data_IF_907810039459
#
_entry.id   IF_907810039459
#
_cell.length_a   1.000
_cell.length_b   1.000
_cell.length_c   1.000
_cell.angle_alpha   90.00
_cell.angle_beta   90.00
_cell.angle_gamma   90.00
#
_symmetry.space_group_name_H-M   'P 1'
#
loop_
_entity.id
_entity.type
_entity.pdbx_description
1 polymer ?
#
# COMPACT_ATOMS: atom_id res chain seq x y z
N UNK A 1 -4.35 -2.58 18.62
CA UNK A 1 -4.06 -3.98 17.67
C UNK A 1 -4.14 -4.12 16.84
N UNK A 2 -3.71 -3.39 15.36
CA UNK A 2 -3.53 -3.41 13.91
C UNK A 2 -1.60 -2.63 14.40
N UNK A 3 -1.90 -1.51 15.25
CA UNK A 3 -0.49 -0.91 15.71
C UNK A 3 0.45 -2.20 15.95
N UNK A 4 0.37 -2.94 16.86
CA UNK A 4 0.87 -3.89 17.40
C UNK A 4 1.10 -5.15 16.48
N UNK A 5 0.00 -4.92 15.56
CA UNK A 5 0.36 -6.20 14.65
C UNK A 5 1.43 -5.24 13.47
N UNK A 6 1.25 -4.28 13.31
CA UNK A 6 2.30 -3.81 12.54
C UNK A 6 3.68 -3.53 13.05
N UNK A 7 3.83 -3.04 14.35
CA UNK A 7 5.28 -3.45 14.58
C UNK A 7 5.53 -4.87 14.75
N UNK A 8 4.81 -5.79 15.18
CA UNK A 8 5.36 -6.78 15.18
C UNK A 8 5.84 -7.80 13.62
N UNK A 9 4.82 -7.38 12.87
CA UNK A 9 5.33 -8.13 11.21
C UNK A 9 6.42 -6.86 10.98
N UNK A 10 7.01 -5.70 11.31
CA UNK A 10 7.70 -4.64 11.09
C UNK A 10 9.28 -5.44 12.15
N UNK A 11 9.28 -5.93 12.86
CA UNK A 11 10.33 -7.19 13.86
C UNK A 11 10.65 -7.90 13.16
N UNK A 12 9.62 -8.74 12.95
CA UNK A 12 9.79 -10.32 13.07
C UNK A 12 9.47 -10.71 11.58
N UNK A 13 8.90 -10.44 10.44
CA UNK A 13 7.88 -10.58 9.18
C UNK A 13 6.48 -11.23 9.47
N UNK A 14 6.52 -11.79 8.76
CA UNK A 14 4.68 -11.86 8.45
C UNK A 14 4.89 -13.51 9.40
N UNK A 15 5.61 -14.32 9.71
CA UNK A 15 5.52 -15.28 10.68
C UNK A 15 5.75 -15.42 11.60
N UNK A 16 6.82 -14.04 12.12
CA UNK A 16 6.77 -14.29 13.87
C UNK A 16 6.36 -13.80 14.79
N UNK A 17 4.86 -13.94 14.45
CA UNK A 17 3.96 -13.43 15.93
C UNK A 17 2.84 -14.34 16.11
N UNK A 18 2.17 -14.14 16.76
CA UNK A 18 0.58 -14.44 17.18
C UNK A 18 -0.09 -13.83 17.16
N UNK A 19 -1.53 -14.61 17.11
CA UNK A 19 -2.60 -13.46 18.12
C UNK A 19 -2.69 -13.01 19.57
N UNK A 20 -2.39 -13.87 20.35
CA UNK A 20 -2.36 -14.11 21.62
C UNK A 20 -0.91 -12.80 21.99
N UNK A 21 0.51 -13.47 21.26
CA UNK A 21 1.20 -12.25 21.55
C UNK A 21 0.91 -10.87 21.17
N UNK A 22 0.29 -10.56 20.45
CA UNK A 22 -0.13 -9.32 19.96
C UNK A 22 -1.63 -8.72 20.80
N UNK A 23 -2.17 -9.33 20.94
CA UNK A 23 -3.10 -9.19 22.22
C UNK A 23 -2.42 -8.87 23.61
N UNK A 24 -1.24 -9.17 23.68
CA UNK A 24 -0.47 -9.09 25.30
C UNK A 24 -0.02 -7.59 25.07
N UNK A 25 0.80 -7.51 23.77
CA UNK A 25 1.54 -6.15 23.20
C UNK A 25 0.38 -5.08 23.44
N UNK A 26 -0.86 -5.54 22.97
CA UNK A 26 -1.50 -4.55 22.69
C UNK A 26 -2.52 -4.00 24.34
N UNK A 27 -1.97 -4.36 25.24
CA UNK A 27 -3.22 -4.37 26.52
C UNK A 27 -4.19 -4.82 26.39
N UNK A 28 -4.71 -5.09 25.54
CA UNK A 28 -6.28 -6.11 25.49
C UNK A 28 -6.56 -7.42 25.91
N UNK A 29 -7.52 -7.66 26.13
CA UNK A 29 -8.07 -9.04 26.84
C UNK A 29 -7.33 -10.26 25.91
N UNK A 30 -7.63 -11.20 26.08
CA UNK A 30 -6.56 -12.36 25.58
C UNK A 30 -8.19 -12.99 24.68
N UNK A 31 -9.44 -12.46 24.95
CA UNK A 31 -10.43 -13.41 23.93
C UNK A 31 -10.55 -11.87 22.86
N UNK A 32 -10.29 -10.83 23.36
CA UNK A 32 -10.24 -9.77 22.05
C UNK A 32 -10.06 -10.00 20.25
N UNK A 33 -8.46 -10.06 20.41
CA UNK A 33 -8.72 -10.60 19.40
C UNK A 33 -9.21 -11.62 18.41
N UNK A 34 -9.44 -13.08 19.15
CA UNK A 34 -10.47 -13.93 18.64
C UNK A 34 -11.93 -13.57 18.21
N UNK A 35 -12.01 -12.83 19.00
CA UNK A 35 -13.61 -11.94 19.02
C UNK A 35 -13.51 -11.22 17.57
N UNK A 36 -12.75 -10.52 17.85
CA UNK A 36 -12.87 -9.64 16.07
C UNK A 36 -11.76 -9.82 15.16
N UNK A 37 -10.88 -10.76 14.87
CA UNK A 37 -10.21 -11.51 13.85
C UNK A 37 -10.69 -12.79 13.20
N UNK A 38 -11.02 -13.26 14.58
CA UNK A 38 -11.10 -14.62 14.45
C UNK A 38 -9.75 -15.49 14.10
N UNK A 39 -8.27 -15.23 13.38
CA UNK A 39 -7.20 -16.04 12.93
C UNK A 39 -6.70 -14.99 12.53
N UNK A 40 -4.96 -14.95 12.30
CA UNK A 40 -3.81 -14.67 11.48
C UNK A 40 -4.41 -14.08 10.01
N UNK A 41 -5.39 -14.82 9.38
CA UNK A 41 -6.13 -14.20 8.38
C UNK A 41 -6.84 -13.49 8.48
N UNK A 42 -7.91 -13.40 9.40
CA UNK A 42 -8.29 -11.83 9.83
C UNK A 42 -7.80 -10.88 10.04
N UNK A 43 -6.67 -11.04 10.61
CA UNK A 43 -6.30 -9.44 11.07
C UNK A 43 -5.48 -8.82 10.20
N UNK A 44 -5.03 -9.84 8.94
CA UNK A 44 -4.20 -9.35 7.87
C UNK A 44 -5.75 -8.87 6.98
N UNK A 45 -6.43 -9.45 6.76
CA UNK A 45 -7.57 -8.66 6.16
C UNK A 45 -8.21 -7.13 6.35
N UNK A 46 -7.85 -6.86 7.88
CA UNK A 46 -8.06 -6.08 8.96
C UNK A 46 -7.09 -4.78 8.33
N UNK A 47 -5.99 -5.51 8.35
CA UNK A 47 -4.69 -4.27 8.12
C UNK A 47 -4.70 -4.24 6.48
N UNK A 48 -5.30 -5.14 5.79
CA UNK A 48 -4.98 -4.89 4.03
C UNK A 48 -5.88 -3.52 4.29
N UNK A 49 -7.45 -3.81 4.60
CA UNK A 49 -8.26 -2.86 4.18
C UNK A 49 -8.10 -1.63 4.61
N UNK A 50 -7.24 -1.74 6.17
CA UNK A 50 -6.57 0.28 6.43
C UNK A 50 -5.71 0.28 6.05
N UNK A 51 -4.92 -0.63 5.27
CA UNK A 51 -3.71 -0.39 3.98
C UNK A 51 -4.31 0.61 2.85
N UNK A 52 -5.15 -0.26 2.50
CA UNK A 52 -6.22 0.66 0.96
C UNK A 52 -6.86 2.22 1.08
N UNK A 53 -6.78 1.79 2.68
CA UNK A 53 -8.12 3.56 2.82
C UNK A 53 -7.11 4.36 3.28
N UNK A 54 -6.02 4.02 3.83
CA UNK A 54 -4.52 4.50 3.80
C UNK A 54 -4.10 5.30 2.43
N UNK A 55 -4.12 4.54 1.68
CA UNK A 55 -3.18 4.64 0.61
C UNK A 55 -4.71 5.87 -0.63
N UNK A 56 -5.79 5.24 -0.19
CA UNK A 56 -6.60 6.54 -1.07
C UNK A 56 -6.59 8.03 0.25
N UNK A 57 -6.52 7.97 1.19
CA UNK A 57 -6.83 9.11 1.32
C UNK A 57 -5.16 9.79 1.24
N UNK A 58 -3.93 9.26 0.92
CA UNK A 58 -2.92 9.85 0.45
C UNK A 58 -3.21 9.99 -0.68
N UNK A 59 -3.29 9.36 -1.85
CA UNK A 59 -4.38 10.03 -2.91
C UNK A 59 -4.73 10.88 -3.30
N UNK A 60 -6.13 11.11 -2.16
CA UNK A 60 -7.11 11.69 -2.18
C UNK A 60 -6.03 13.66 -2.14
N UNK A 61 -5.46 13.19 -0.93
CA UNK A 61 -4.46 14.60 -0.62
C UNK A 61 -3.54 15.20 -2.16
N UNK A 62 -2.97 14.08 -2.61
CA UNK A 62 -1.88 14.64 -3.35
C UNK A 62 -2.85 14.92 -4.88
N UNK A 63 -4.50 14.70 -4.82
CA UNK A 63 -4.78 15.28 -6.50
C UNK A 63 -4.88 14.91 -7.40
N UNK A 64 -5.74 14.69 -8.46
CA UNK A 64 -5.82 14.15 -9.97
C UNK A 64 -4.49 14.51 -10.60
N UNK A 65 -3.40 14.99 -10.35
CA UNK A 65 -2.16 14.97 -11.08
C UNK A 65 -1.62 13.29 -11.17
N UNK A 66 -1.01 13.29 -12.51
CA UNK A 66 -0.66 11.62 -12.97
C UNK A 66 0.37 11.40 -11.87
N UNK A 67 1.77 12.71 -12.15
CA UNK A 67 2.77 12.42 -11.54
C UNK A 67 3.06 12.56 -10.14
N UNK A 68 2.54 13.36 -9.72
CA UNK A 68 2.28 13.72 -8.16
C UNK A 68 1.19 12.68 -7.66
N UNK A 69 0.39 11.86 -7.87
CA UNK A 69 -0.70 10.27 -7.74
C UNK A 69 0.79 9.11 -7.58
N UNK A 70 1.42 8.85 -8.68
CA UNK A 70 2.71 8.11 -8.42
C UNK A 70 3.75 8.64 -7.45
N UNK A 71 3.84 9.50 -6.87
CA UNK A 71 4.63 10.21 -5.86
C UNK A 71 4.78 10.03 -4.68
N UNK A 72 2.79 10.12 -4.29
CA UNK A 72 2.29 9.80 -3.27
C UNK A 72 1.91 8.37 -3.12
N UNK A 73 2.30 7.68 -4.00
CA UNK A 73 1.95 6.13 -4.06
C UNK A 73 3.20 5.44 -3.60
N UNK A 74 4.58 6.16 -3.95
CA UNK A 74 6.17 5.63 -3.51
C UNK A 74 5.87 6.06 -2.03
N UNK A 75 5.38 7.48 -1.44
CA UNK A 75 5.72 7.81 -0.36
C UNK A 75 4.47 7.26 0.51
N UNK A 76 3.51 6.84 0.21
CA UNK A 76 2.75 5.64 1.33
C UNK A 76 4.05 4.53 1.34
N UNK A 77 4.13 3.38 0.44
CA UNK A 77 4.71 2.56 0.28
C UNK A 77 6.09 2.58 1.62
N UNK A 78 6.78 3.69 1.49
CA UNK A 78 7.79 3.89 2.24
C UNK A 78 7.61 4.22 3.35
N UNK A 79 6.31 4.94 3.77
CA UNK A 79 6.02 5.35 5.24
C UNK A 79 5.03 3.90 5.90
N UNK A 80 4.65 3.01 5.11
CA UNK A 80 3.40 2.51 5.37
C UNK A 80 4.23 0.88 5.04
N UNK A 81 5.63 0.43 5.51
CA UNK A 81 5.91 -0.61 4.57
C UNK A 81 5.21 -1.97 4.65
N UNK A 82 4.71 -2.15 6.19
CA UNK A 82 4.12 -3.20 6.63
C UNK A 82 2.62 -3.37 5.90
N UNK A 83 2.00 -2.45 5.84
CA UNK A 83 0.12 -2.28 5.01
C UNK A 83 0.86 -2.92 3.43
N UNK A 84 1.78 -2.12 3.29
CA UNK A 84 2.22 -2.19 1.32
C UNK A 84 2.63 -3.61 1.11
N UNK A 85 3.50 -3.95 2.45
CA UNK A 85 3.66 -5.92 2.25
C UNK A 85 2.51 -6.39 1.78
N UNK A 86 1.84 -5.99 2.97
CA UNK A 86 0.50 -7.39 3.03
C UNK A 86 -0.67 -6.81 1.96
N UNK A 87 -0.86 -5.99 1.42
CA UNK A 87 -1.77 -5.38 1.15
C UNK A 87 -1.97 -6.60 -0.65
N UNK A 88 -0.89 -6.14 -1.19
CA UNK A 88 -0.51 -7.14 -2.37
C UNK A 88 -0.04 -8.31 -2.08
N UNK A 89 -0.28 -8.81 -1.49
CA UNK A 89 -0.02 -10.36 -0.65
C UNK A 89 -2.15 -10.75 -0.83
N UNK A 90 -2.56 -10.83 -1.83
CA UNK A 90 -3.45 -11.54 -1.46
C UNK A 90 -4.48 -12.82 -0.76
N UNK A 91 -3.27 -13.41 -0.84
CA UNK A 91 -2.95 -15.06 -0.22
C UNK A 91 -2.89 -14.77 1.10
N UNK A 92 -2.78 -13.83 1.97
CA UNK A 92 -2.57 -13.68 3.48
C UNK A 92 -3.77 -13.36 3.87
N UNK A 93 -4.96 -12.87 3.40
CA UNK A 93 -6.31 -12.39 3.90
C UNK A 93 -7.16 -12.84 2.86
N UNK A 94 -8.23 -12.60 3.53
CA UNK A 94 -9.25 -12.40 3.25
C UNK A 94 -9.76 -11.80 1.66
N UNK A 95 -9.22 -11.87 0.00
CA UNK A 95 -9.33 -11.21 -0.32
C UNK A 95 -10.34 -10.54 -1.03
N UNK A 96 -11.76 -11.42 -0.89
CA UNK A 96 -13.07 -10.94 -1.26
C UNK A 96 -14.17 -10.49 0.24
N UNK A 97 -13.27 -10.20 0.77
CA UNK A 97 -13.98 -9.38 2.09
C UNK A 97 -14.42 -8.35 1.32
N UNK A 98 -15.82 -7.48 1.85
CA UNK A 98 -16.36 -6.30 1.58
C UNK A 98 -15.26 -5.45 1.96
N UNK A 99 -14.80 -5.31 2.58
CA UNK A 99 -14.15 -3.78 3.58
C UNK A 99 -13.37 -3.54 2.68
N UNK A 100 -12.33 -4.95 2.46
CA UNK A 100 -10.91 -5.15 1.18
C UNK A 100 -11.78 -4.71 0.24
N UNK A 101 -12.48 -5.21 -0.27
CA UNK A 101 -13.32 -4.96 -1.80
C UNK A 101 -13.34 -3.52 -1.78
N UNK A 102 -13.97 -2.82 -1.40
CA UNK A 102 -14.00 -1.32 -0.93
C UNK A 102 -13.04 -0.59 -0.98
N UNK A 103 -12.46 -0.43 -0.42
CA UNK A 103 -11.04 -0.08 -0.08
C UNK A 103 -10.39 0.37 -1.01
N UNK A 104 -10.12 -1.31 -1.56
CA UNK A 104 -9.13 -1.43 -2.99
C UNK A 104 -9.97 -0.38 -3.76
N UNK A 105 -11.02 -0.47 -4.63
CA UNK A 105 -11.74 -0.12 -5.41
C UNK A 105 -11.99 1.48 -5.40
N UNK A 106 -11.94 2.14 -4.25
CA UNK A 106 -11.46 3.79 -3.83
C UNK A 106 -10.49 3.84 -3.73
N UNK A 107 -9.16 3.40 -3.51
CA UNK A 107 -7.69 3.31 -4.15
C UNK A 107 -7.41 3.42 -5.43
N UNK A 108 -7.71 2.36 -6.31
CA UNK A 108 -7.96 2.62 -7.29
C UNK A 108 -8.48 3.24 -8.68
N UNK A 109 -9.66 3.88 -8.13
CA UNK A 109 -10.84 5.21 -8.37
C UNK A 109 -9.07 5.93 -8.55
N UNK A 110 -9.35 6.13 -7.39
CA UNK A 110 -7.84 7.59 -7.32
C UNK A 110 -6.73 7.19 -8.35
N UNK A 111 -6.07 6.13 -8.60
CA UNK A 111 -5.14 6.12 -9.30
C UNK A 111 -5.55 6.20 -10.67
N UNK A 112 -6.24 5.85 -10.97
CA UNK A 112 -7.14 5.93 -12.35
C UNK A 112 -7.61 7.21 -12.83
N UNK A 113 -8.08 8.03 -11.90
CA UNK A 113 -8.34 9.77 -11.88
C UNK A 113 -7.04 10.39 -12.71
N UNK A 114 -6.08 10.47 -12.11
CA UNK A 114 -4.32 11.15 -12.94
C UNK A 114 -4.45 10.76 -14.38
N UNK A 115 -4.63 9.36 -14.84
CA UNK A 115 -4.46 8.75 -15.85
C UNK A 115 -5.40 9.39 -17.02
N UNK A 116 -6.68 9.79 -16.38
CA UNK A 116 -7.78 10.15 -17.25
C UNK A 116 -7.27 11.72 -17.91
N UNK A 117 -6.20 12.58 -17.17
CA UNK A 117 -6.03 13.84 -17.31
C UNK A 117 -5.02 14.01 -18.03
N UNK A 118 -4.06 12.70 -18.69
CA UNK A 118 -2.93 12.66 -19.74
C UNK A 118 -3.06 11.87 -20.70
N UNK A 119 -4.00 10.76 -20.84
CA UNK A 119 -4.92 10.09 -22.10
C UNK A 119 -5.22 9.70 -23.13
N UNK A 120 -4.59 10.43 -24.64
CA UNK A 120 -5.68 10.47 -25.33
C UNK A 120 -6.90 9.91 -25.64
N UNK A 121 -7.23 8.80 -24.91
CA UNK A 121 -8.50 7.86 -25.06
C UNK A 121 -9.05 7.40 -24.09
N UNK A 122 -10.06 7.01 -23.46
CA UNK A 122 -10.23 6.39 -22.48
C UNK A 122 -10.03 4.88 -22.05
N UNK A 123 -9.80 4.07 -23.31
CA UNK A 123 -8.73 2.91 -23.54
C UNK A 123 -7.24 3.06 -22.75
N UNK A 124 -7.05 4.35 -23.44
CA UNK A 124 -5.83 4.64 -23.03
C UNK A 124 -5.18 5.27 -21.82
N UNK A 125 -6.52 5.90 -21.41
CA UNK A 125 -6.26 5.86 -19.98
C UNK A 125 -6.39 4.60 -18.81
N UNK A 126 -7.16 3.95 -19.22
CA UNK A 126 -6.98 2.58 -18.14
C UNK A 126 -5.61 1.85 -18.59
N UNK A 127 -4.79 1.60 -19.93
CA UNK A 127 -3.80 1.01 -19.80
C UNK A 127 -2.32 2.34 -19.29
N UNK A 128 -2.63 3.84 -19.38
CA UNK A 128 -1.78 4.59 -18.40
C UNK A 128 -1.97 4.35 -17.06
N UNK A 129 -2.95 4.37 -16.53
CA UNK A 129 -2.89 4.28 -14.97
C UNK A 129 -2.58 2.57 -14.86
N UNK A 130 -2.73 1.85 -15.38
CA UNK A 130 -1.71 0.55 -14.97
C UNK A 130 -0.27 0.60 -14.78
N UNK A 131 0.23 1.29 -16.11
CA UNK A 131 1.42 1.49 -16.62
C UNK A 131 2.24 2.30 -15.12
N UNK A 132 1.81 3.25 -15.04
CA UNK A 132 1.58 4.64 -14.11
C UNK A 132 1.90 3.99 -12.68
N UNK A 133 1.14 2.81 -12.76
CA UNK A 133 0.60 1.91 -10.85
C UNK A 133 1.90 0.87 -11.27
N UNK A 134 2.01 0.32 -12.45
CA UNK A 134 3.16 -0.69 -12.25
C UNK A 134 4.40 -0.21 -12.07
N UNK A 135 4.79 1.53 -12.74
CA UNK A 135 6.21 1.73 -12.16
C UNK A 135 6.71 2.27 -10.90
N UNK A 136 5.26 3.11 -10.76
CA UNK A 136 5.66 3.19 -9.38
C UNK A 136 5.79 2.45 -7.81
N UNK A 137 4.83 1.02 -8.05
CA UNK A 137 4.55 -0.06 -7.36
C UNK A 137 5.73 -0.91 -7.81
N UNK A 138 6.68 -1.23 -8.57
CA UNK A 138 8.04 -1.83 -8.80
C UNK A 138 9.16 -0.82 -8.39
N UNK A 139 8.97 0.43 -8.28
CA UNK A 139 10.16 1.59 -8.17
C UNK A 139 10.00 0.84 -6.42
N UNK A 140 8.49 1.12 -5.95
CA UNK A 140 8.68 1.33 -4.37
C UNK A 140 9.15 -0.03 -4.31
N UNK A 141 8.67 -1.27 -4.44
CA UNK A 141 9.59 -2.33 -4.26
C UNK A 141 10.72 -2.28 -3.82
N UNK A 142 11.17 -1.92 -5.46
CA UNK A 142 12.68 -2.27 -5.26
C UNK A 142 13.63 -1.10 -4.31
N UNK A 143 12.71 -0.41 -4.00
CA UNK A 143 13.27 0.60 -2.89
C UNK A 143 13.15 -0.33 -1.94
N UNK A 144 11.99 -0.88 -1.01
CA UNK A 144 11.92 -1.18 0.28
C UNK A 144 12.87 -2.38 0.19
N UNK A 145 13.22 -2.99 -0.95
CA UNK A 145 14.19 -4.42 -0.87
C UNK A 145 15.52 -4.11 -0.65
N UNK A 146 15.91 -2.51 -0.53
CA UNK A 146 16.96 -2.45 -0.51
C UNK A 146 18.13 -2.77 -1.71
N UNK A 147 17.42 -2.75 -2.96
CA UNK A 147 17.75 -2.76 -4.72
C UNK A 147 18.14 -2.06 -5.31
N UNK A 148 18.07 -1.04 -4.67
CA UNK A 148 18.24 0.41 -5.63
C UNK A 148 19.54 0.75 -4.58
N UNK A 149 20.33 1.47 -5.52
CA UNK A 149 22.14 2.13 -5.24
C UNK A 149 21.66 3.50 -5.11
N UNK A 150 21.54 3.95 -4.24
CA UNK A 150 21.42 5.68 -3.70
C UNK A 150 22.30 6.05 -3.31
N UNK A 151 22.48 7.09 -3.10
CA UNK A 151 23.48 7.96 -1.72
C UNK A 151 22.97 8.01 -0.60
N UNK A 152 23.00 8.04 0.86
CA UNK A 152 22.73 7.69 1.91
C UNK A 152 21.61 8.86 2.04
N UNK A 153 20.79 8.78 2.60
CA UNK A 153 20.36 9.50 2.98
C UNK A 153 19.13 10.28 1.79
N UNK A 154 19.10 9.54 0.86
CA UNK A 154 17.80 9.95 -0.81
C UNK A 154 16.55 10.16 -0.08
N UNK A 155 15.71 11.05 -0.44
CA UNK A 155 14.66 10.65 0.01
C UNK A 155 13.90 10.09 -1.08
N UNK A 156 12.85 9.03 -1.05
CA UNK A 156 12.78 8.16 -1.75
C UNK A 156 11.57 8.67 -2.82
N UNK A 157 10.61 9.73 -2.90
CA UNK A 157 9.79 10.60 -3.52
C UNK A 157 10.91 11.29 -4.42
N UNK A 158 12.31 11.72 -4.20
CA UNK A 158 12.91 12.60 -4.60
C UNK A 158 13.53 11.80 -5.79
N UNK A 159 14.10 10.40 -5.79
CA UNK A 159 14.37 9.80 -6.25
C UNK A 159 13.40 8.71 -7.12
N UNK A 160 12.50 8.74 -6.95
CA UNK A 160 10.84 8.48 -8.07
C UNK A 160 10.92 9.18 -9.23
N UNK A 161 11.13 10.97 -8.41
CA UNK A 161 10.37 11.84 -9.69
C UNK A 161 10.99 11.42 -10.93
N UNK A 162 12.17 11.83 -10.90
CA UNK A 162 12.66 11.31 -12.54
C UNK A 162 12.20 9.82 -13.26
N UNK A 163 12.00 9.32 -12.77
CA UNK A 163 11.49 7.94 -12.86
C UNK A 163 10.35 7.62 -13.17
N UNK A 164 9.43 8.58 -12.43
CA UNK A 164 8.05 8.76 -12.95
C UNK A 164 7.45 9.71 -13.79
N UNK A 165 8.48 10.80 -14.06
CA UNK A 165 8.41 11.78 -15.08
C UNK A 165 8.58 11.04 -16.60
N UNK A 166 9.34 9.61 -16.78
CA UNK A 166 9.82 9.56 -18.07
C UNK A 166 8.29 8.76 -18.62
N UNK A 167 7.21 8.44 -18.13
CA UNK A 167 5.57 8.20 -18.33
C UNK A 167 5.14 9.31 -19.14
N UNK A 168 5.39 10.77 -18.30
CA UNK A 168 4.65 11.84 -19.55
C UNK A 168 5.80 12.30 -20.85
N UNK A 169 6.72 11.68 -21.34
CA UNK A 169 8.32 12.45 -21.45
C UNK A 169 7.85 11.42 -23.19
N UNK A 170 6.50 10.56 -23.51
CA UNK A 170 6.40 10.02 -24.58
C UNK A 170 5.14 10.32 -25.58
#
# INVERSE_FOLDING_TARGET
>A
MLDAAVDAIGESGLDGWSLRELARRAGVSHAAPAHHFGDKAGLLTALAAEGFDLLAATLKQAGPDFLEAGLAYVRFATEHPVHFGVMFQPKLYRADDDAVRQARERAGALLAQGARAVAASPAGSANTARAGWSIAHGFASLWLAGALTEPAGTDPVDAARPVLRRLLEG
#
